data_IF_625966589854
#
_entry.id   IF_625966589854
#
_cell.length_a   1.000
_cell.length_b   1.000
_cell.length_c   1.000
_cell.angle_alpha   90.00
_cell.angle_beta   90.00
_cell.angle_gamma   90.00
#
_symmetry.space_group_name_H-M   'P 1'
#
loop_
_entity.id
_entity.type
_entity.pdbx_description
1 polymer ?
#
# COMPACT_ATOMS: atom_id res chain seq x y z
N UNK A 1 18.91 -4.85 -9.27
CA UNK A 1 17.38 -4.64 -9.22
C UNK A 1 17.24 -3.90 -8.07
N UNK A 2 17.19 -2.39 -7.98
CA UNK A 2 16.41 -2.13 -6.26
C UNK A 2 15.21 -2.96 -6.40
N UNK A 3 14.73 -2.71 -5.16
CA UNK A 3 13.35 -2.86 -4.93
C UNK A 3 13.04 -1.99 -3.57
N UNK A 4 11.11 -0.94 -4.87
CA UNK A 4 10.83 0.29 -3.75
C UNK A 4 9.36 -0.03 -3.30
N UNK A 5 8.88 -0.02 -2.17
CA UNK A 5 7.48 -0.45 -1.10
C UNK A 5 6.58 0.76 -1.47
N UNK A 6 5.65 1.09 -1.64
CA UNK A 6 4.28 2.05 -1.50
C UNK A 6 3.54 1.21 -0.40
N UNK A 7 3.10 1.27 0.51
CA UNK A 7 2.52 0.65 1.36
C UNK A 7 0.83 1.27 1.36
N UNK A 8 0.00 0.68 2.25
CA UNK A 8 -1.33 1.34 1.57
C UNK A 8 -1.65 2.84 2.45
N UNK A 9 -2.71 3.81 2.58
CA UNK A 9 -3.01 4.76 2.65
C UNK A 9 -2.68 5.24 4.19
N UNK A 10 -1.86 6.22 4.86
CA UNK A 10 -1.51 6.21 6.23
C UNK A 10 -0.59 5.16 6.43
N UNK A 11 0.03 4.41 5.84
CA UNK A 11 1.29 3.65 6.16
C UNK A 11 2.59 5.05 6.16
N UNK A 12 3.48 3.90 7.53
CA UNK A 12 4.22 4.64 7.34
C UNK A 12 5.83 3.40 7.33
N UNK A 13 6.51 3.84 7.30
CA UNK A 13 8.17 2.63 7.09
C UNK A 13 8.37 1.69 7.82
N UNK A 14 7.62 2.20 9.31
CA UNK A 14 7.68 0.80 10.17
C UNK A 14 6.92 -0.09 10.25
N UNK A 15 5.69 0.04 9.41
CA UNK A 15 4.44 -0.70 9.14
C UNK A 15 5.21 -2.03 8.15
N UNK A 16 6.42 -1.90 7.25
CA UNK A 16 6.57 -3.10 6.92
C UNK A 16 8.15 -2.92 7.04
N UNK A 17 8.49 -2.80 8.35
CA UNK A 17 9.79 -2.91 8.83
C UNK A 17 10.37 -4.27 9.00
N UNK A 18 9.44 -5.12 9.47
CA UNK A 18 9.63 -6.41 9.99
C UNK A 18 9.32 -7.41 8.73
N UNK A 19 8.44 -7.37 7.72
CA UNK A 19 8.35 -7.68 6.42
C UNK A 19 9.94 -7.48 5.84
N UNK A 20 10.12 -6.14 5.41
CA UNK A 20 11.48 -6.26 4.77
C UNK A 20 12.69 -6.77 5.66
N UNK A 21 12.97 -6.95 6.91
CA UNK A 21 13.68 -7.43 7.12
C UNK A 21 13.83 -9.20 6.81
N UNK A 22 12.59 -9.39 6.52
CA UNK A 22 12.54 -11.16 6.01
C UNK A 22 12.95 -11.05 4.34
N UNK A 23 13.32 -10.79 3.86
CA UNK A 23 13.21 -10.13 2.09
C UNK A 23 15.16 -10.47 2.26
N UNK A 24 15.30 -11.34 1.22
CA UNK A 24 16.71 -11.57 0.24
C UNK A 24 17.43 -10.18 0.53
N UNK A 25 16.59 -8.89 0.39
CA UNK A 25 17.73 -8.27 -0.07
C UNK A 25 16.52 -6.55 0.26
N UNK A 26 17.45 -5.97 0.41
CA UNK A 26 17.25 -4.31 0.87
C UNK A 26 16.06 -3.71 -0.35
N UNK A 27 14.75 -3.19 0.52
CA UNK A 27 13.60 -2.79 -0.19
C UNK A 27 13.47 -1.22 0.96
N UNK A 28 13.88 -0.28 -0.18
CA UNK A 28 13.39 1.46 0.09
C UNK A 28 11.57 1.55 0.48
N UNK A 29 11.32 2.40 1.12
CA UNK A 29 10.13 2.72 1.66
C UNK A 29 9.74 3.47 0.31
N UNK A 30 8.68 3.95 -0.05
CA UNK A 30 8.33 5.28 -0.47
C UNK A 30 6.90 5.74 0.04
N UNK A 31 6.90 6.95 0.37
CA UNK A 31 5.65 7.62 1.08
C UNK A 31 5.14 8.60 0.19
N UNK A 32 4.28 8.19 -0.82
CA UNK A 32 3.70 9.58 -1.31
C UNK A 32 2.69 10.49 -0.94
N UNK A 33 2.31 10.51 0.33
CA UNK A 33 1.57 10.69 1.48
C UNK A 33 1.65 11.92 2.29
N UNK A 34 3.15 11.94 2.43
CA UNK A 34 3.44 13.14 2.79
C UNK A 34 3.46 14.35 1.97
N UNK A 35 3.33 14.35 0.71
CA UNK A 35 3.83 14.91 -0.25
C UNK A 35 2.41 15.48 -0.93
N UNK A 36 2.39 16.68 -1.22
CA UNK A 36 1.45 17.57 -1.90
C UNK A 36 1.30 17.33 -3.63
N UNK A 37 0.62 16.27 -3.75
CA UNK A 37 0.48 15.39 -5.44
C UNK A 37 -0.14 16.04 -5.89
N UNK A 38 -0.56 17.16 -6.73
CA UNK A 38 -1.86 18.15 -7.12
C UNK A 38 -2.30 17.44 -8.61
N UNK A 39 -0.88 17.13 -9.41
CA UNK A 39 -1.44 16.17 -10.69
C UNK A 39 -0.34 15.20 -11.13
N UNK A 40 -0.72 14.79 -12.26
CA UNK A 40 -0.01 13.41 -12.29
C UNK A 40 1.27 13.82 -13.13
N UNK A 41 1.60 14.76 -13.45
CA UNK A 41 2.86 15.78 -14.06
C UNK A 41 3.92 15.76 -12.52
N UNK A 42 3.33 16.19 -11.25
CA UNK A 42 4.29 16.15 -10.17
C UNK A 42 3.91 14.80 -9.78
N UNK A 43 3.02 13.77 -9.64
CA UNK A 43 2.86 12.12 -9.52
C UNK A 43 4.29 11.98 -10.13
N UNK A 44 4.33 11.80 -11.18
CA UNK A 44 5.67 11.41 -12.09
C UNK A 44 7.10 11.39 -11.47
N UNK A 45 7.12 13.03 -12.17
CA UNK A 45 7.98 13.61 -10.96
C UNK A 45 8.60 13.58 -10.18
N UNK A 46 8.03 13.50 -8.80
CA UNK A 46 8.15 12.50 -7.50
C UNK A 46 8.51 10.94 -7.53
N UNK A 47 7.72 10.56 -8.45
CA UNK A 47 8.38 8.98 -8.59
C UNK A 47 9.51 8.72 -9.28
N UNK A 48 10.39 9.61 -9.93
CA UNK A 48 11.06 9.39 -11.17
C UNK A 48 12.72 9.65 -10.46
N UNK A 49 12.17 10.85 -9.30
CA UNK A 49 13.30 11.58 -8.27
C UNK A 49 13.45 10.67 -7.49
N UNK A 50 12.45 9.97 -6.80
CA UNK A 50 12.76 8.69 -5.86
C UNK A 50 13.11 7.70 -6.04
N UNK A 51 13.64 7.22 -7.55
CA UNK A 51 14.46 6.07 -8.09
C UNK A 51 15.66 6.35 -8.83
N UNK A 52 16.20 7.38 -8.76
CA UNK A 52 17.24 8.35 -9.55
C UNK A 52 17.96 7.37 -10.01
N UNK A 53 18.84 7.36 -11.32
CA UNK A 53 19.47 6.79 -11.83
C UNK A 53 19.93 5.23 -12.10
N UNK A 54 18.37 4.50 -11.74
CA UNK A 54 18.22 2.98 -11.84
C UNK A 54 17.85 2.70 -13.17
N UNK A 55 18.16 1.97 -13.91
CA UNK A 55 18.09 1.21 -15.10
C UNK A 55 17.27 0.04 -14.91
N UNK A 56 16.75 0.06 -14.05
CA UNK A 56 15.83 -1.69 -13.69
C UNK A 56 15.62 -1.70 -12.56
N UNK A 57 14.20 -1.45 -12.12
CA UNK A 57 13.81 -2.09 -10.78
C UNK A 57 12.63 -3.12 -10.47
N UNK A 58 11.84 -3.53 -8.60
CA UNK A 58 11.13 -4.08 -8.95
C UNK A 58 10.43 -3.28 -7.90
N UNK A 59 8.95 -2.97 -8.19
CA UNK A 59 8.29 -2.21 -7.54
C UNK A 59 7.21 -3.37 -6.95
N UNK A 60 7.17 -3.06 -5.39
CA UNK A 60 6.08 -3.39 -4.64
C UNK A 60 5.18 -2.11 -3.84
N UNK A 61 3.68 -2.81 -4.10
CA UNK A 61 2.45 -1.86 -4.06
C UNK A 61 1.40 -2.42 -2.69
N UNK A 62 1.06 -2.40 -2.07
CA UNK A 62 -0.07 -2.37 -1.19
C UNK A 62 -1.23 -1.52 -0.70
N UNK A 63 -2.53 -2.05 -0.97
CA UNK A 63 -3.28 -1.69 -1.45
C UNK A 63 -3.43 -0.09 -1.83
N UNK A 64 -3.74 0.87 -1.47
CA UNK A 64 -3.97 2.12 -2.26
C UNK A 64 -1.75 2.26 -3.05
N UNK A 65 -1.63 2.10 -2.08
CA UNK A 65 0.14 1.85 -2.39
C UNK A 65 -0.02 0.49 -4.16
N UNK A 66 -0.60 -0.22 -3.82
CA UNK A 66 -0.71 -1.37 -4.99
C UNK A 66 -1.52 -0.60 -6.54
N UNK A 67 -1.82 0.31 -6.34
CA UNK A 67 -3.09 1.60 -7.46
C UNK A 67 -2.05 2.20 -7.79
N UNK A 68 -1.02 2.83 -6.96
CA UNK A 68 0.15 3.59 -7.72
C UNK A 68 1.17 2.83 -7.76
N UNK A 69 1.63 1.53 -7.27
CA UNK A 69 2.80 0.73 -8.54
C UNK A 69 2.33 0.01 -9.85
N UNK A 70 0.94 -0.26 -9.77
CA UNK A 70 0.35 -0.51 -10.83
C UNK A 70 0.96 0.36 -11.74
N UNK A 71 0.15 2.29 -11.60
CA UNK A 71 0.00 3.01 -12.72
C UNK A 71 1.05 3.18 -13.10
N UNK A 72 2.65 3.48 -12.00
CA UNK A 72 3.87 3.39 -12.57
C UNK A 72 4.59 3.07 -12.96
N UNK A 73 4.40 1.42 -12.65
CA UNK A 73 5.07 0.38 -13.22
C UNK A 73 4.01 0.29 -15.18
N UNK A 74 3.03 1.12 -15.32
CA UNK A 74 2.94 0.96 -16.53
C UNK A 74 3.15 2.36 -17.38
N UNK A 75 3.54 3.36 -16.49
CA UNK A 75 4.90 4.65 -17.49
C UNK A 75 6.13 4.82 -17.35
N UNK A 76 6.65 4.03 -16.51
CA UNK A 76 8.15 4.00 -15.93
C UNK A 76 8.76 2.35 -16.75
N UNK A 77 9.27 2.69 -17.50
CA UNK A 77 10.57 1.29 -18.40
C UNK A 77 11.11 0.43 -17.40
N UNK A 78 11.38 1.68 -16.77
CA UNK A 78 12.57 0.77 -15.62
C UNK A 78 12.07 0.02 -14.49
N UNK A 79 10.54 0.38 -14.05
CA UNK A 79 9.81 -1.31 -13.20
C UNK A 79 9.60 -2.53 -14.20
N UNK A 80 10.70 -2.93 -14.28
CA UNK A 80 10.76 -4.26 -14.82
C UNK A 80 9.77 -5.66 -14.13
N UNK A 81 9.79 -5.17 -12.54
CA UNK A 81 8.91 -6.66 -11.82
C UNK A 81 7.80 -5.76 -11.10
N UNK A 82 6.64 -5.95 -10.96
CA UNK A 82 5.63 -5.38 -10.41
C UNK A 82 4.98 -6.55 -9.50
N UNK A 83 4.86 -6.09 -7.68
CA UNK A 83 4.97 -6.90 -6.63
C UNK A 83 3.46 -6.36 -6.12
N UNK A 84 2.02 -7.08 -6.15
CA UNK A 84 0.98 -6.17 -5.79
C UNK A 84 0.48 -7.36 -4.53
N UNK A 85 0.49 -6.47 -3.70
CA UNK A 85 -0.31 -7.27 -2.16
C UNK A 85 -1.64 -6.20 -1.91
N UNK A 86 -2.71 -7.06 -2.32
CA UNK A 86 -4.02 -7.03 -1.83
C UNK A 86 -4.26 -5.41 -2.43
N UNK A 87 -3.89 -5.19 -3.54
CA UNK A 87 -4.48 -3.44 -4.27
C UNK A 87 -3.70 -3.79 -5.90
N UNK A 88 -3.83 -2.75 -6.91
CA UNK A 88 -3.85 -2.59 -7.83
C UNK A 88 -4.79 -3.51 -9.03
N UNK A 89 -6.20 -3.60 -8.78
CA UNK A 89 -6.97 -4.42 -9.41
C UNK A 89 -8.11 -4.04 -9.13
N UNK A 90 -8.58 -2.37 -8.26
CA UNK A 90 -9.97 -1.91 -8.31
C UNK A 90 -10.35 -1.36 -9.31
N UNK A 91 -11.20 -1.41 -10.34
CA UNK A 91 -11.96 -0.33 -10.92
C UNK A 91 -12.53 0.67 -9.77
N UNK A 92 -12.26 1.34 -9.29
CA UNK A 92 -13.10 2.28 -8.09
C UNK A 92 -14.26 3.04 -8.42
N UNK A 93 -14.61 3.93 -9.91
CA UNK A 93 -14.98 4.04 -10.86
C UNK A 93 -16.62 3.04 -10.68
N UNK A 94 -16.26 1.96 -10.75
CA UNK A 94 -17.77 0.57 -10.52
C UNK A 94 -18.26 0.12 -9.29
N UNK A 95 -17.15 0.90 -8.35
CA UNK A 95 -16.90 0.38 -6.87
C UNK A 95 -18.11 1.26 -6.04
N UNK A 96 -17.65 2.81 -5.86
CA UNK A 96 -18.00 4.01 -5.05
C UNK A 96 -17.63 4.78 -5.46
N UNK A 97 -18.45 6.16 -5.54
CA UNK A 97 -18.38 7.96 -6.30
C UNK A 97 -17.58 8.29 -5.61
N UNK A 98 -16.37 8.86 -6.11
CA UNK A 98 -15.45 9.89 -5.55
C UNK A 98 -15.40 10.38 -4.83
N UNK A 99 -16.59 11.59 -4.30
CA UNK A 99 -16.96 12.22 -3.39
C UNK A 99 -17.70 11.46 -2.14
N UNK A 100 -18.00 10.18 -2.19
CA UNK A 100 -18.49 9.13 -0.79
C UNK A 100 -16.99 9.27 -0.93
N UNK A 101 -15.77 8.63 -1.71
CA UNK A 101 -14.41 8.36 -0.85
C UNK A 101 -13.94 9.00 0.03
N UNK A 102 -14.12 10.23 -0.69
CA UNK A 102 -13.60 11.67 0.05
C UNK A 102 -14.48 11.67 1.38
N UNK A 103 -15.34 11.88 1.27
CA UNK A 103 -16.04 11.83 3.03
C UNK A 103 -15.92 10.97 3.54
N UNK A 104 -15.61 9.77 3.41
CA UNK A 104 -15.97 8.46 4.06
C UNK A 104 -14.01 8.72 4.75
N UNK A 105 -13.48 8.47 3.93
CA UNK A 105 -11.77 8.80 4.34
C UNK A 105 -11.77 10.17 5.02
N UNK A 106 -12.38 11.26 5.00
CA UNK A 106 -12.69 12.39 6.00
C UNK A 106 -12.89 11.96 6.94
N UNK A 107 -13.77 11.33 6.90
CA UNK A 107 -14.58 11.09 8.56
C UNK A 107 -13.56 9.69 9.43
N UNK A 108 -13.45 8.87 8.23
CA UNK A 108 -12.32 8.03 9.72
C UNK A 108 -11.09 8.57 10.12
N UNK A 109 -10.66 9.73 9.34
CA UNK A 109 -9.57 10.41 9.47
C UNK A 109 -9.63 11.24 10.79
N UNK A 110 -11.16 12.03 11.23
CA UNK A 110 -11.96 12.66 12.12
C UNK A 110 -12.16 11.56 13.48
N UNK A 111 -12.21 10.67 12.84
CA UNK A 111 -12.85 9.87 13.86
C UNK A 111 -11.83 8.81 14.53
N UNK A 112 -10.25 8.99 14.22
CA UNK A 112 -9.03 8.30 14.66
C UNK A 112 -8.53 9.30 15.93
N UNK A 113 -9.28 9.61 17.05
CA UNK A 113 -8.93 10.72 18.09
C UNK A 113 -8.99 9.84 19.18
N UNK A 114 -7.38 9.86 19.84
CA UNK A 114 -7.88 9.15 21.06
C UNK A 114 -6.61 9.85 22.35
N UNK A 115 -7.54 9.63 23.19
CA UNK A 115 -7.17 10.57 24.83
C UNK A 115 -5.65 9.61 25.13
N UNK A 116 -5.18 8.38 24.90
CA UNK A 116 -4.25 7.41 25.66
C UNK A 116 -3.87 6.69 24.65
N UNK A 117 -2.36 6.59 24.02
CA UNK A 117 -1.55 6.35 22.87
C UNK A 117 -1.13 4.50 23.17
N UNK A 118 -1.16 4.97 24.18
CA UNK A 118 -0.55 3.81 25.28
C UNK A 118 -2.00 2.89 25.55
N UNK A 119 -3.37 2.77 25.33
CA UNK A 119 -4.25 2.05 25.49
C UNK A 119 -4.58 1.49 23.88
N UNK A 120 -4.43 2.72 23.12
CA UNK A 120 -4.68 2.11 21.43
C UNK A 120 -3.60 1.49 21.43
N UNK A 121 -2.06 1.27 21.59
CA UNK A 121 -0.91 0.31 21.03
C UNK A 121 -1.77 -1.03 21.87
N UNK A 122 -1.92 -1.12 23.45
CA UNK A 122 -2.67 -2.21 23.76
C UNK A 122 -3.60 -3.00 23.19
N UNK A 123 -4.26 -2.46 22.64
CA UNK A 123 -5.52 -2.39 21.58
C UNK A 123 -5.06 -3.64 20.15
N UNK A 124 -4.53 -2.50 19.75
CA UNK A 124 -4.20 -3.19 18.82
C UNK A 124 -3.25 -4.40 18.43
N UNK A 125 -2.14 -4.48 19.41
CA UNK A 125 -1.05 -5.37 19.88
C UNK A 125 -2.19 -6.88 20.19
N UNK A 126 -3.58 -6.81 21.11
CA UNK A 126 -4.39 -7.91 21.48
C UNK A 126 -5.06 -8.25 20.45
N UNK A 127 -5.14 -7.63 19.25
CA UNK A 127 -5.79 -7.71 17.84
C UNK A 127 -5.02 -8.65 16.77
N UNK A 128 -4.24 -8.04 17.06
CA UNK A 128 -2.78 -8.50 15.71
C UNK A 128 -2.58 -9.73 15.83
N UNK A 129 -2.31 -10.80 14.57
CA UNK A 129 -1.78 -12.04 14.53
C UNK A 129 -0.35 -11.73 14.66
N UNK A 130 0.34 -10.89 14.40
CA UNK A 130 2.01 -10.64 14.59
C UNK A 130 2.12 -9.38 14.97
N UNK A 131 2.86 -8.94 16.68
CA UNK A 131 3.35 -7.93 16.88
C UNK A 131 4.96 -7.65 17.15
N UNK A 132 5.43 -6.68 16.94
CA UNK A 132 6.57 -6.28 17.30
C UNK A 132 6.84 -4.86 17.55
N UNK A 133 8.09 -4.46 18.06
CA UNK A 133 8.28 -3.07 18.49
C UNK A 133 8.62 -2.42 16.94
N UNK A 134 9.00 -2.72 15.82
CA UNK A 134 8.40 -1.97 14.43
C UNK A 134 7.11 -1.49 14.72
N UNK A 135 5.73 -2.62 14.47
CA UNK A 135 4.82 -2.26 14.82
C UNK A 135 4.38 -0.81 15.95
N UNK A 136 4.53 -1.63 17.54
CA UNK A 136 4.41 -0.68 18.15
C UNK A 136 5.29 0.85 17.35
N UNK A 137 6.54 0.90 17.29
CA UNK A 137 6.83 2.37 16.31
C UNK A 137 6.18 2.64 15.20
N UNK A 138 5.09 2.10 14.71
CA UNK A 138 4.43 2.16 13.97
C UNK A 138 3.32 2.77 13.93
N UNK A 139 2.89 2.84 15.11
CA UNK A 139 1.43 3.27 15.56
C UNK A 139 1.85 4.35 16.00
N UNK A 140 2.88 4.94 17.19
CA UNK A 140 3.50 6.16 17.89
C UNK A 140 3.80 7.02 16.39
N UNK A 141 4.14 6.74 15.34
CA UNK A 141 4.57 7.37 13.96
C UNK A 141 2.82 7.94 13.78
N UNK A 142 2.04 7.19 13.45
CA UNK A 142 0.75 7.76 13.30
C UNK A 142 -0.02 8.44 13.90
N UNK A 143 0.74 8.89 15.11
CA UNK A 143 -0.32 9.71 15.82
C UNK A 143 0.50 11.12 16.06
N UNK A 144 0.09 12.01 16.38
CA UNK A 144 0.78 13.38 16.93
C UNK A 144 -0.15 13.79 17.74
N UNK A 145 0.36 14.44 19.40
CA UNK A 145 -0.10 14.94 20.15
C UNK A 145 -0.45 16.27 19.80
N UNK A 146 -1.89 16.42 19.88
CA UNK A 146 -2.64 17.85 19.89
C UNK A 146 -2.86 18.20 20.87
N UNK A 147 -1.85 19.52 21.31
CA UNK A 147 -1.99 20.12 22.91
C UNK A 147 -2.92 21.41 23.04
N UNK A 148 -3.87 21.81 22.08
CA UNK A 148 -5.10 22.57 22.19
C UNK A 148 -6.14 21.64 22.57
N UNK A 149 -6.57 20.62 22.28
CA UNK A 149 -7.02 19.61 22.26
C UNK A 149 -7.13 18.46 23.47
N UNK A 150 -5.76 18.78 23.97
CA UNK A 150 -5.51 17.56 24.68
C UNK A 150 -5.25 16.02 24.54
N UNK A 151 -5.56 15.50 23.27
CA UNK A 151 -5.56 14.21 22.74
C UNK A 151 -4.45 14.29 21.59
N UNK A 152 -4.34 12.76 21.18
CA UNK A 152 -3.75 11.99 20.07
C UNK A 152 -4.61 12.31 18.77
N UNK A 153 -4.06 12.86 17.66
CA UNK A 153 -4.44 12.75 16.40
C UNK A 153 -3.35 12.25 15.10
N UNK A 154 -4.06 11.62 14.24
CA UNK A 154 -3.47 10.94 12.86
C UNK A 154 -2.38 12.00 12.05
N UNK A 155 -1.26 11.76 12.56
CA UNK A 155 -0.35 12.37 11.73
C UNK A 155 -0.09 12.15 10.24
N UNK A 156 -1.48 12.95 9.74
CA UNK A 156 -1.75 13.14 8.31
C UNK A 156 -2.11 14.32 8.18
N UNK A 157 -1.82 14.93 6.98
CA UNK A 157 -2.27 15.92 6.23
C UNK A 157 -3.69 15.47 4.94
N UNK A 158 -4.96 15.86 5.30
CA UNK A 158 -5.71 15.47 4.72
C UNK A 158 -6.08 15.99 3.06
N UNK A 159 -5.23 17.41 3.35
CA UNK A 159 -5.06 18.10 1.69
C UNK A 159 -4.69 17.32 0.39
N UNK A 160 -3.15 16.43 1.52
CA UNK A 160 -2.22 15.53 0.66
C UNK A 160 -3.30 14.06 0.36
N UNK A 161 -3.97 13.78 1.20
CA UNK A 161 -4.77 12.57 1.13
C UNK A 161 -5.90 12.44 0.19
N UNK A 162 -6.02 13.93 0.25
CA UNK A 162 -7.48 14.02 -1.12
C UNK A 162 -6.75 14.29 -2.47
N UNK A 163 -5.85 15.09 -2.44
CA UNK A 163 -5.23 15.39 -3.69
C UNK A 163 -4.81 13.58 -4.26
N UNK A 164 -3.69 12.99 -3.42
CA UNK A 164 -3.48 11.05 -3.83
C UNK A 164 -4.87 10.73 -4.26
N UNK A 165 -5.90 10.61 -3.75
CA UNK A 165 -7.46 10.01 -3.53
C UNK A 165 -8.01 10.27 -4.84
N UNK A 166 -8.09 11.80 -5.59
CA UNK A 166 -8.54 12.37 -6.76
C UNK A 166 -7.19 11.77 -7.68
N UNK A 167 -6.09 11.94 -7.83
CA UNK A 167 -5.04 11.13 -8.56
C UNK A 167 -5.45 10.11 -8.96
N UNK A 168 -5.89 8.86 -7.61
CA UNK A 168 -6.26 7.55 -8.01
C UNK A 168 -7.25 7.28 -8.81
N UNK A 169 -8.11 8.24 -8.85
CA UNK A 169 -9.22 8.02 -9.83
C UNK A 169 -8.61 8.44 -11.41
N UNK A 170 -7.69 8.96 -11.46
CA UNK A 170 -7.24 9.50 -12.99
C UNK A 170 -6.42 8.28 -13.43
N UNK A 171 -5.66 7.33 -12.84
CA UNK A 171 -4.57 6.58 -13.01
C UNK A 171 -4.62 5.35 -12.93
N UNK A 172 -6.20 4.46 -13.12
CA UNK A 172 -6.55 3.04 -12.76
C UNK A 172 -5.69 2.21 -13.60
N UNK A 173 -6.28 3.06 -15.01
CA UNK A 173 -5.68 1.71 -16.14
C UNK A 173 -3.93 1.53 -16.25
N UNK A 174 -4.01 0.45 -16.83
CA UNK A 174 -2.22 0.24 -17.49
C UNK A 174 -2.19 0.80 -19.11
N UNK A 175 -1.00 1.66 -18.91
CA UNK A 175 -0.81 2.04 -20.03
C UNK A 175 0.24 0.77 -21.31
N UNK A 176 0.52 0.09 -20.45
CA UNK A 176 1.38 -0.92 -20.87
C UNK A 176 1.48 -2.15 -20.18
N UNK A 177 1.56 -3.66 -20.29
CA UNK A 177 2.03 -4.56 -19.87
C UNK A 177 3.48 -4.50 -19.40
N UNK A 178 3.56 -4.86 -18.17
CA UNK A 178 5.03 -4.97 -17.29
C UNK A 178 5.81 -5.93 -17.23
N UNK A 179 5.25 -7.22 -17.59
CA UNK A 179 5.68 -8.66 -18.64
C UNK A 179 5.73 -9.55 -16.75
N UNK A 180 6.94 -8.62 -16.04
CA UNK A 180 6.50 -10.25 -14.78
C UNK A 180 5.77 -9.20 -13.80
N UNK A 181 4.39 -10.01 -13.23
CA UNK A 181 4.16 -9.11 -12.13
C UNK A 181 3.59 -10.60 -11.50
N UNK A 182 3.31 -10.21 -10.20
CA UNK A 182 2.98 -10.93 -8.92
C UNK A 182 2.08 -10.64 -7.96
N UNK A 183 1.13 -11.07 -8.36
CA UNK A 183 -0.45 -10.69 -7.16
C UNK A 183 -0.62 -11.15 -6.29
N UNK A 184 -0.70 -10.75 -4.99
CA UNK A 184 -0.81 -11.77 -3.83
C UNK A 184 -1.82 -11.08 -3.82
N UNK A 185 -3.00 -12.15 -3.26
CA UNK A 185 -4.57 -11.17 -2.26
C UNK A 185 -5.33 -12.33 -1.30
N UNK A 186 -5.31 -12.16 -0.18
CA UNK A 186 -6.20 -12.96 0.65
C UNK A 186 -7.68 -13.39 -0.23
N UNK A 187 -7.75 -14.65 0.08
CA UNK A 187 -9.20 -14.92 -0.14
C UNK A 187 -10.45 -14.74 0.90
N UNK A 188 -10.92 -13.71 0.44
CA UNK A 188 -12.37 -13.50 1.50
C UNK A 188 -13.62 -14.32 1.58
N UNK A 189 -13.42 -15.70 2.29
CA UNK A 189 -14.93 -15.95 2.30
C UNK A 189 -16.16 -15.33 2.79
N UNK A 190 -17.02 -15.17 1.25
CA UNK A 190 -18.06 -14.11 1.62
C UNK A 190 -17.82 -12.78 1.00
N UNK A 191 -16.76 -12.78 0.49
CA UNK A 191 -16.24 -10.93 -0.14
C UNK A 191 -17.46 -10.45 -0.82
N UNK A 192 -17.50 -9.44 -0.95
CA UNK A 192 -18.49 -8.57 -2.04
C UNK A 192 -18.01 -8.58 -3.44
N UNK A 193 -19.04 -8.97 -3.82
CA UNK A 193 -19.68 -9.33 -5.82
C UNK A 193 -18.78 -8.80 -6.28
N UNK A 194 -18.74 -7.27 -5.98
CA UNK A 194 -17.63 -6.24 -7.12
C UNK A 194 -15.70 -6.94 -7.03
N UNK A 195 -15.50 -7.73 -5.78
CA UNK A 195 -14.25 -8.00 -5.51
C UNK A 195 -14.05 -9.22 -6.44
N UNK A 196 -15.08 -9.97 -7.03
CA UNK A 196 -14.97 -11.25 -7.53
C UNK A 196 -14.93 -10.71 -8.73
N UNK A 197 -15.44 -10.00 -9.07
CA UNK A 197 -15.85 -9.18 -10.92
C UNK A 197 -14.41 -8.72 -11.26
N UNK A 198 -13.87 -7.97 -10.35
CA UNK A 198 -12.48 -7.23 -10.41
C UNK A 198 -11.47 -8.24 -10.26
N UNK A 199 -11.29 -9.22 -9.64
CA UNK A 199 -10.52 -10.21 -9.76
C UNK A 199 -10.31 -11.45 -11.26
N UNK A 200 -11.58 -11.07 -11.73
CA UNK A 200 -11.75 -11.74 -13.10
C UNK A 200 -11.33 -11.00 -14.31
N UNK A 201 -11.14 -9.69 -13.96
CA UNK A 201 -10.41 -9.03 -14.76
C UNK A 201 -8.73 -8.58 -14.78
N UNK A 202 -8.52 -9.34 -13.51
CA UNK A 202 -7.03 -9.39 -13.75
C UNK A 202 -6.17 -10.01 -14.92
N UNK A 203 -4.88 -9.09 -15.80
CA UNK A 203 -4.83 -9.76 -16.59
C UNK A 203 -4.14 -11.38 -16.70
N UNK A 204 -4.06 -11.67 -17.36
CA UNK A 204 -3.61 -13.11 -17.67
C UNK A 204 -1.89 -13.89 -17.33
N UNK A 205 -1.09 -12.66 -17.81
CA UNK A 205 0.42 -12.72 -17.49
C UNK A 205 0.56 -12.75 -16.12
N UNK A 206 -0.56 -12.44 -14.82
CA UNK A 206 -0.33 -12.13 -13.96
C UNK A 206 0.00 -13.65 -12.84
N UNK A 207 1.49 -13.77 -12.50
CA UNK A 207 1.11 -14.98 -11.51
C UNK A 207 0.23 -14.83 -9.85
N UNK A 208 -0.47 -15.16 -10.00
CA UNK A 208 -1.72 -14.79 -8.90
C UNK A 208 -1.68 -15.91 -7.83
N UNK A 209 -1.59 -15.46 -6.60
CA UNK A 209 -1.20 -16.30 -5.14
C UNK A 209 -2.81 -15.60 -4.67
N UNK A 210 -3.88 -16.77 -3.96
CA UNK A 210 -4.72 -16.21 -2.99
C UNK A 210 -4.54 -17.32 -1.79
N UNK A 211 -4.52 -16.46 -0.98
CA UNK A 211 -4.37 -16.61 0.53
C UNK A 211 -5.51 -16.99 1.75
N UNK A 212 -5.42 -18.19 1.71
CA UNK A 212 -6.34 -18.25 3.17
C UNK A 212 -6.02 -17.99 4.48
N UNK A 213 -7.06 -17.80 5.14
CA UNK A 213 -7.11 -17.09 6.36
C UNK A 213 -6.01 -15.82 6.23
N UNK A 214 -5.64 -15.20 5.32
CA UNK A 214 -5.10 -13.95 5.60
C UNK A 214 -6.68 -12.62 6.08
N UNK A 215 -6.12 -11.44 6.46
CA UNK A 215 -6.64 -9.84 6.06
C UNK A 215 -6.10 -9.35 5.24
N UNK A 216 -6.57 -7.82 4.97
CA UNK A 216 -6.02 -6.79 3.76
C UNK A 216 -4.73 -6.66 4.08
N UNK A 217 -4.31 -6.85 5.36
CA UNK A 217 -3.12 -6.29 6.00
C UNK A 217 -1.94 -7.28 5.98
N UNK A 218 -2.04 -8.28 4.55
CA UNK A 218 -1.36 -9.75 4.93
C UNK A 218 0.04 -9.51 4.97
N UNK A 219 0.99 -8.44 4.82
CA UNK A 219 2.28 -8.72 4.93
C UNK A 219 2.64 -7.94 6.60
N UNK A 220 2.08 -7.43 7.17
CA UNK A 220 2.13 -7.35 8.65
C UNK A 220 1.46 -8.39 9.20
N UNK A 221 0.40 -9.05 9.06
CA UNK A 221 0.32 -10.33 9.71
C UNK A 221 0.72 -11.59 9.35
N UNK A 222 1.99 -11.65 8.43
CA UNK A 222 2.66 -12.89 8.59
C UNK A 222 4.19 -12.47 7.59
N UNK A 223 4.78 -11.61 8.08
CA UNK A 223 5.83 -10.98 7.12
C UNK A 223 7.00 -11.81 7.01
N UNK A 224 7.20 -12.92 7.24
CA UNK A 224 8.16 -14.20 7.24
C UNK A 224 7.43 -14.58 6.07
N UNK A 225 6.55 -15.09 5.78
CA UNK A 225 5.46 -16.01 4.80
C UNK A 225 5.32 -15.14 3.59
N UNK A 226 4.82 -14.01 3.78
CA UNK A 226 4.70 -13.28 2.48
C UNK A 226 6.09 -12.98 2.07
N UNK A 227 7.02 -12.34 2.69
CA UNK A 227 8.35 -12.49 2.08
C UNK A 227 9.42 -14.10 1.41
N UNK A 228 8.53 -15.09 2.08
CA UNK A 228 8.99 -16.18 1.44
C UNK A 228 8.52 -16.24 0.02
N UNK A 229 7.29 -16.28 -0.21
CA UNK A 229 6.39 -15.76 -1.30
C UNK A 229 7.21 -15.26 -2.23
N UNK A 230 7.39 -14.21 -1.78
CA UNK A 230 8.07 -12.92 -2.93
C UNK A 230 9.58 -13.56 -3.20
N UNK A 231 10.32 -13.97 -1.86
CA UNK A 231 11.98 -14.09 -2.76
C UNK A 231 11.50 -15.18 -2.90
N UNK A 232 10.63 -16.71 -3.22
CA UNK A 232 10.44 -17.86 -4.20
C UNK A 232 10.37 -17.57 -5.53
N UNK A 233 8.90 -16.60 -5.52
CA UNK A 233 8.89 -15.48 -7.10
C UNK A 233 9.83 -15.21 -7.47
N UNK A 234 10.31 -14.12 -6.66
CA UNK A 234 12.09 -13.43 -7.26
C UNK A 234 13.49 -14.34 -7.71
N UNK A 235 13.28 -15.65 -7.32
CA UNK A 235 14.61 -16.24 -7.39
C UNK A 235 14.05 -16.91 -9.21
N UNK A 236 13.12 -17.24 -9.78
CA UNK A 236 12.52 -17.90 -10.75
C UNK A 236 12.64 -17.07 -11.55
N UNK A 237 13.23 -15.85 -11.69
CA UNK A 237 14.14 -15.15 -12.85
C UNK A 237 15.00 -14.24 -12.94
N UNK A 238 16.16 -14.71 -11.90
CA UNK A 238 17.51 -14.57 -11.31
C UNK A 238 17.75 -15.77 -12.56
#
# INVERSE_FOLDING_TARGET
MKKYFIGGLGSNAYHSKDFFQELDSQVYFLNPYEKHLRDETELKSWFKNEIVEEESICLIGHSLGGDLARYFASEFEEVKKLILLDGGYLDLDKILPLDTELEETKNYIKSQIVSDLALLISKEKSEAKHWSENMEKAVRQSYHWNVEYNRYELAINYENIEAILRLRRKIQAFKREVGDTLFISPRYPNGATWREEALKELPDYFNTIFLENFGHELYTQAPKEIASLMNEWLAYFL
#
